data_IF_354213382065
#
_entry.id   IF_354213382065
#
_cell.length_a   1.000
_cell.length_b   1.000
_cell.length_c   1.000
_cell.angle_alpha   90.00
_cell.angle_beta   90.00
_cell.angle_gamma   90.00
#
_symmetry.space_group_name_H-M   'P 1'
#
loop_
_entity.id
_entity.type
_entity.pdbx_description
1 polymer ?
2 non-polymer ?
3 water ?
#
# COMPACT_ATOMS: atom_id res chain seq x y z
N UNK A 21 6.23 -24.09 -9.25
CA UNK A 21 6.69 -23.33 -8.10
C UNK A 21 6.71 -21.83 -8.41
N UNK A 22 6.62 -20.98 -7.38
CA UNK A 22 6.69 -19.53 -7.61
C UNK A 22 8.01 -19.12 -8.25
N UNK A 23 7.98 -18.04 -9.03
CA UNK A 23 9.18 -17.54 -9.69
C UNK A 23 10.24 -17.15 -8.66
N UNK A 24 9.79 -16.76 -7.47
CA UNK A 24 10.68 -16.32 -6.41
C UNK A 24 11.64 -17.42 -5.94
N UNK A 25 11.31 -18.67 -6.26
CA UNK A 25 12.12 -19.82 -5.81
C UNK A 25 12.39 -20.80 -6.94
N UNK A 26 12.25 -20.35 -8.18
CA UNK A 26 12.46 -21.21 -9.33
C UNK A 26 13.89 -21.09 -9.87
N UNK A 27 14.59 -20.04 -9.43
CA UNK A 27 15.97 -19.80 -9.85
C UNK A 27 16.81 -19.28 -8.68
N UNK A 28 18.12 -19.44 -8.80
CA UNK A 28 19.05 -18.91 -7.80
C UNK A 28 19.32 -17.44 -8.09
N UNK A 29 18.40 -16.58 -7.65
CA UNK A 29 18.48 -15.15 -7.94
C UNK A 29 19.70 -14.50 -7.32
N UNK A 30 20.22 -15.09 -6.24
CA UNK A 30 21.37 -14.53 -5.53
C UNK A 30 22.65 -14.61 -6.35
N UNK A 31 22.57 -15.25 -7.52
CA UNK A 31 23.68 -15.24 -8.46
C UNK A 31 23.83 -13.84 -9.06
N UNK A 32 22.73 -13.11 -9.12
CA UNK A 32 22.70 -11.75 -9.63
C UNK A 32 22.99 -10.72 -8.54
N UNK A 33 23.47 -9.53 -8.93
CA UNK A 33 23.69 -8.48 -7.93
C UNK A 33 22.39 -8.02 -7.28
N UNK A 34 22.49 -7.57 -6.03
CA UNK A 34 21.33 -7.21 -5.22
C UNK A 34 21.39 -5.75 -4.81
N UNK A 35 20.26 -5.05 -4.95
CA UNK A 35 20.17 -3.65 -4.55
C UNK A 35 19.01 -3.43 -3.61
N UNK A 36 19.31 -2.96 -2.40
CA UNK A 36 18.27 -2.62 -1.44
C UNK A 36 17.59 -1.35 -1.90
N UNK A 37 16.27 -1.40 -1.99
CA UNK A 37 15.48 -0.25 -2.39
C UNK A 37 14.22 -0.16 -1.54
N UNK A 38 13.60 1.01 -1.56
CA UNK A 38 12.30 1.24 -0.96
C UNK A 38 11.28 1.34 -2.08
N UNK A 39 10.24 0.53 -2.04
CA UNK A 39 9.29 0.44 -3.15
C UNK A 39 7.85 0.69 -2.74
N UNK A 40 7.13 1.39 -3.62
CA UNK A 40 5.70 1.61 -3.49
C UNK A 40 5.02 1.25 -4.81
N UNK A 41 3.70 1.28 -4.83
CA UNK A 41 2.95 1.04 -6.05
C UNK A 41 2.41 2.33 -6.64
N UNK A 42 2.06 2.29 -7.92
CA UNK A 42 1.36 3.40 -8.56
C UNK A 42 0.49 2.89 -9.70
N UNK A 43 -0.41 3.75 -10.17
CA UNK A 43 -1.24 3.43 -11.33
C UNK A 43 -1.15 4.55 -12.36
N UNK A 44 -1.82 4.37 -13.48
CA UNK A 44 -1.86 5.40 -14.52
C UNK A 44 -2.75 6.57 -14.08
N UNK A 45 -3.59 6.32 -13.08
CA UNK A 45 -4.61 7.28 -12.67
C UNK A 45 -4.08 8.59 -12.16
N UNK A 46 -5.00 9.54 -11.95
CA UNK A 46 -4.66 10.91 -11.61
C UNK A 46 -3.98 11.02 -10.25
N UNK A 47 -4.29 10.10 -9.35
CA UNK A 47 -3.72 10.12 -8.01
C UNK A 47 -2.20 9.96 -8.06
N UNK A 48 -1.72 9.29 -9.11
CA UNK A 48 -0.28 9.07 -9.29
C UNK A 48 0.33 10.03 -10.31
N UNK A 49 -0.36 10.22 -11.43
CA UNK A 49 0.24 10.89 -12.59
C UNK A 49 -0.35 12.28 -12.87
N UNK A 50 -1.53 12.54 -12.31
CA UNK A 50 -2.23 13.79 -12.58
C UNK A 50 -3.02 13.74 -13.87
N UNK A 51 -2.91 12.63 -14.59
CA UNK A 51 -3.61 12.46 -15.87
C UNK A 51 -4.95 11.78 -15.68
N UNK A 52 -5.94 12.18 -16.47
CA UNK A 52 -7.26 11.57 -16.45
C UNK A 52 -7.49 10.70 -17.69
N UNK A 53 -8.32 9.66 -17.56
CA UNK A 53 -8.64 8.83 -18.73
C UNK A 53 -9.36 9.64 -19.80
N UNK A 54 -8.95 9.46 -21.06
CA UNK A 54 -9.40 10.30 -22.15
C UNK A 54 -8.24 11.12 -22.68
N UNK A 55 -7.33 11.47 -21.79
CA UNK A 55 -6.06 12.10 -22.16
C UNK A 55 -5.32 11.15 -23.10
N UNK A 56 -4.94 11.63 -24.30
CA UNK A 56 -4.19 10.74 -25.20
C UNK A 56 -2.83 10.33 -24.65
N UNK A 57 -2.36 11.03 -23.63
CA UNK A 57 -1.08 10.70 -22.99
C UNK A 57 -1.29 9.79 -21.78
N UNK A 58 -2.54 9.45 -21.50
CA UNK A 58 -2.88 8.59 -20.38
C UNK A 58 -2.24 7.21 -20.52
N UNK A 59 -1.56 6.77 -19.46
CA UNK A 59 -0.94 5.46 -19.46
C UNK A 59 0.39 5.42 -20.20
N UNK A 60 0.88 6.59 -20.59
CA UNK A 60 2.14 6.69 -21.32
C UNK A 60 3.28 7.01 -20.36
N UNK A 61 4.29 6.15 -20.34
CA UNK A 61 5.44 6.33 -19.45
C UNK A 61 6.46 7.29 -20.05
N UNK A 62 7.47 7.62 -19.25
CA UNK A 62 8.55 8.51 -19.69
C UNK A 62 9.27 7.96 -20.92
N UNK A 63 9.41 6.65 -20.99
CA UNK A 63 10.14 6.01 -22.09
C UNK A 63 9.33 5.97 -23.39
N UNK A 64 8.05 6.33 -23.29
CA UNK A 64 7.16 6.33 -24.45
C UNK A 64 6.38 5.02 -24.58
N UNK A 65 6.66 4.09 -23.67
CA UNK A 65 5.98 2.80 -23.65
C UNK A 65 4.74 2.89 -22.75
N UNK A 66 3.69 2.16 -23.12
CA UNK A 66 2.46 2.12 -22.36
C UNK A 66 2.66 1.29 -21.09
N UNK A 67 2.08 1.74 -19.97
CA UNK A 67 2.19 0.99 -18.71
C UNK A 67 1.64 -0.42 -18.92
N UNK A 68 2.28 -1.40 -18.28
CA UNK A 68 1.91 -2.79 -18.46
C UNK A 68 2.14 -3.61 -17.20
N UNK A 69 1.15 -4.41 -16.83
CA UNK A 69 1.30 -5.45 -15.80
C UNK A 69 1.27 -6.81 -16.50
N UNK A 70 2.39 -7.52 -16.44
CA UNK A 70 2.55 -8.79 -17.15
C UNK A 70 3.74 -9.52 -16.56
N UNK A 71 4.22 -10.56 -17.24
CA UNK A 71 5.45 -11.25 -16.85
C UNK A 71 6.55 -10.23 -16.62
N UNK A 72 6.79 -9.39 -17.62
CA UNK A 72 7.62 -8.20 -17.47
C UNK A 72 6.72 -6.98 -17.37
N UNK A 73 6.75 -6.30 -16.21
CA UNK A 73 5.92 -5.13 -15.99
C UNK A 73 6.74 -3.84 -16.03
N UNK A 74 6.09 -2.75 -16.38
CA UNK A 74 6.71 -1.44 -16.38
C UNK A 74 6.84 -0.92 -14.95
N UNK A 75 8.05 -0.54 -14.56
CA UNK A 75 8.26 0.05 -13.24
C UNK A 75 8.94 1.41 -13.39
N UNK A 76 8.88 2.21 -12.33
CA UNK A 76 9.50 3.54 -12.31
C UNK A 76 10.71 3.53 -11.40
N UNK A 77 11.74 4.30 -11.78
CA UNK A 77 12.96 4.38 -10.99
C UNK A 77 13.75 5.63 -11.34
N UNK A 78 14.84 5.84 -10.60
CA UNK A 78 15.78 6.92 -10.87
C UNK A 78 16.73 6.45 -11.97
N UNK A 79 16.71 7.12 -13.14
CA UNK A 79 17.59 6.70 -14.25
C UNK A 79 19.07 6.67 -13.90
N UNK A 80 19.50 7.54 -12.99
CA UNK A 80 20.91 7.61 -12.60
C UNK A 80 21.32 6.40 -11.77
N UNK A 81 20.35 5.63 -11.31
CA UNK A 81 20.60 4.43 -10.53
C UNK A 81 20.27 3.20 -11.37
N UNK A 82 19.08 3.22 -11.96
CA UNK A 82 18.64 2.18 -12.88
C UNK A 82 18.23 2.82 -14.21
N UNK A 83 19.11 2.76 -15.22
CA UNK A 83 18.76 3.36 -16.50
C UNK A 83 17.51 2.74 -17.13
N UNK A 84 16.81 3.52 -17.94
CA UNK A 84 15.68 3.01 -18.72
C UNK A 84 16.10 1.74 -19.46
N UNK A 85 15.25 0.73 -19.40
CA UNK A 85 15.53 -0.55 -20.04
C UNK A 85 16.13 -1.57 -19.10
N UNK A 86 16.45 -1.13 -17.89
CA UNK A 86 17.00 -2.02 -16.87
C UNK A 86 15.96 -3.07 -16.46
N UNK A 87 16.39 -4.33 -16.40
CA UNK A 87 15.52 -5.41 -15.95
C UNK A 87 15.84 -5.77 -14.51
N UNK A 88 14.79 -5.76 -13.67
CA UNK A 88 14.91 -6.12 -12.27
C UNK A 88 14.01 -7.29 -11.97
N UNK A 89 14.31 -8.03 -10.90
CA UNK A 89 13.37 -8.96 -10.32
C UNK A 89 13.00 -8.50 -8.93
N UNK A 90 11.73 -8.16 -8.75
CA UNK A 90 11.21 -7.62 -7.50
C UNK A 90 10.36 -8.69 -6.82
N UNK A 91 10.86 -9.29 -5.73
CA UNK A 91 10.11 -10.36 -5.07
C UNK A 91 8.71 -9.94 -4.67
N UNK A 92 7.74 -10.84 -4.85
CA UNK A 92 6.32 -10.60 -4.58
C UNK A 92 5.70 -9.58 -5.52
N UNK A 93 6.41 -9.21 -6.59
CA UNK A 93 5.83 -8.38 -7.64
C UNK A 93 6.07 -9.02 -9.00
N UNK A 94 7.34 -9.34 -9.30
CA UNK A 94 7.70 -10.00 -10.53
C UNK A 94 8.85 -9.32 -11.23
N UNK A 95 9.07 -9.71 -12.48
CA UNK A 95 10.10 -9.08 -13.30
C UNK A 95 9.62 -7.71 -13.74
N UNK A 96 10.51 -6.73 -13.66
CA UNK A 96 10.20 -5.37 -14.02
C UNK A 96 11.18 -4.79 -15.01
N UNK A 97 10.67 -3.98 -15.93
CA UNK A 97 11.51 -3.22 -16.85
C UNK A 97 11.35 -1.74 -16.53
N UNK A 98 12.46 -1.07 -16.24
CA UNK A 98 12.42 0.35 -15.95
C UNK A 98 12.04 1.10 -17.21
N UNK A 99 10.85 1.71 -17.17
CA UNK A 99 10.28 2.37 -18.33
C UNK A 99 9.71 3.74 -17.97
N UNK A 100 9.70 4.05 -16.68
CA UNK A 100 9.07 5.25 -16.18
C UNK A 100 9.97 5.95 -15.17
N UNK A 101 9.67 7.21 -14.89
CA UNK A 101 10.39 7.99 -13.91
C UNK A 101 9.39 8.77 -13.08
N UNK A 102 9.89 9.52 -12.09
CA UNK A 102 9.01 10.32 -11.25
C UNK A 102 9.78 11.34 -10.43
N UNK A 103 9.14 12.49 -10.19
CA UNK A 103 9.76 13.57 -9.43
C UNK A 103 10.16 13.14 -8.04
N UNK A 104 9.38 12.24 -7.44
CA UNK A 104 9.65 11.74 -6.10
C UNK A 104 10.46 10.45 -6.13
N UNK A 105 10.61 9.88 -7.32
CA UNK A 105 11.36 8.63 -7.48
C UNK A 105 12.85 8.93 -7.65
N UNK A 106 13.54 9.13 -6.53
CA UNK A 106 14.95 9.49 -6.53
C UNK A 106 15.76 8.59 -5.60
N UNK A 107 17.01 8.32 -5.98
CA UNK A 107 17.87 7.45 -5.19
C UNK A 107 17.47 6.00 -5.36
N UNK A 108 17.63 5.22 -4.30
CA UNK A 108 17.27 3.80 -4.35
C UNK A 108 15.77 3.60 -4.17
N UNK A 109 15.02 4.22 -5.07
CA UNK A 109 13.55 4.22 -5.03
C UNK A 109 12.96 3.53 -6.27
N UNK A 110 11.95 2.71 -6.05
CA UNK A 110 11.18 2.11 -7.14
C UNK A 110 9.69 2.39 -6.95
N UNK A 111 8.99 2.58 -8.07
CA UNK A 111 7.54 2.62 -8.08
C UNK A 111 7.02 1.52 -9.00
N UNK A 112 6.22 0.62 -8.44
CA UNK A 112 5.74 -0.55 -9.17
C UNK A 112 4.34 -0.32 -9.74
N UNK A 113 4.17 -0.55 -11.04
CA UNK A 113 2.89 -0.31 -11.68
C UNK A 113 1.83 -1.36 -11.35
N UNK A 114 0.66 -0.90 -10.94
CA UNK A 114 -0.51 -1.74 -10.80
C UNK A 114 -1.65 -1.13 -11.61
N UNK A 115 -2.60 -1.95 -12.01
CA UNK A 115 -3.66 -1.50 -12.90
C UNK A 115 -4.67 -0.61 -12.19
N UNK A 116 -4.99 -0.93 -10.95
CA UNK A 116 -5.97 -0.16 -10.18
C UNK A 116 -5.45 0.21 -8.80
N UNK A 117 -6.06 1.22 -8.20
CA UNK A 117 -5.68 1.66 -6.86
C UNK A 117 -5.89 0.55 -5.84
N UNK A 118 -6.96 -0.22 -6.02
CA UNK A 118 -7.24 -1.32 -5.10
C UNK A 118 -6.16 -2.40 -5.19
N UNK A 119 -5.60 -2.59 -6.37
CA UNK A 119 -4.51 -3.56 -6.54
C UNK A 119 -3.30 -3.14 -5.72
N UNK A 120 -3.02 -1.84 -5.72
CA UNK A 120 -1.91 -1.31 -4.93
C UNK A 120 -2.20 -1.54 -3.44
N UNK A 121 -3.43 -1.26 -3.02
CA UNK A 121 -3.85 -1.47 -1.64
C UNK A 121 -3.70 -2.94 -1.23
N UNK A 122 -4.19 -3.84 -2.08
CA UNK A 122 -4.35 -5.25 -1.72
C UNK A 122 -3.15 -6.13 -2.04
N UNK A 123 -2.50 -5.87 -3.17
CA UNK A 123 -1.43 -6.76 -3.63
C UNK A 123 -0.05 -6.32 -3.18
N UNK A 124 0.09 -5.07 -2.77
CA UNK A 124 1.35 -4.56 -2.27
C UNK A 124 1.23 -4.10 -0.82
N UNK A 125 0.12 -3.43 -0.50
CA UNK A 125 -0.06 -2.83 0.81
C UNK A 125 -0.51 -3.78 1.90
N UNK A 126 -1.02 -4.95 1.52
CA UNK A 126 -1.53 -5.91 2.49
C UNK A 126 -0.41 -6.54 3.31
N UNK A 127 -0.52 -6.41 4.64
CA UNK A 127 0.45 -6.98 5.57
C UNK A 127 -0.23 -7.92 6.57
N UNK A 128 0.45 -9.01 6.89
CA UNK A 128 0.03 -9.88 8.00
C UNK A 128 0.83 -9.49 9.25
N UNK A 129 0.13 -9.12 10.32
CA UNK A 129 0.81 -8.71 11.55
C UNK A 129 -0.03 -8.99 12.79
N UNK A 130 0.62 -8.93 13.93
CA UNK A 130 -0.06 -9.03 15.21
C UNK A 130 -0.45 -7.65 15.73
N UNK A 131 -1.69 -7.52 16.20
CA UNK A 131 -2.14 -6.30 16.86
C UNK A 131 -2.56 -6.63 18.28
N UNK A 132 -2.52 -5.63 19.15
CA UNK A 132 -2.85 -5.82 20.56
C UNK A 132 -4.25 -5.29 20.85
N UNK A 133 -5.04 -6.10 21.54
CA UNK A 133 -6.40 -5.73 21.89
C UNK A 133 -6.44 -5.10 23.27
N UNK A 134 -6.51 -3.77 23.29
CA UNK A 134 -6.45 -3.02 24.55
C UNK A 134 -7.76 -3.10 25.31
N UNK A 135 -8.86 -2.80 24.62
CA UNK A 135 -10.19 -2.84 25.21
C UNK A 135 -11.22 -3.24 24.16
N UNK A 136 -12.07 -4.21 24.49
CA UNK A 136 -13.14 -4.61 23.59
C UNK A 136 -14.28 -3.61 23.66
N UNK A 137 -14.83 -3.27 22.50
CA UNK A 137 -15.88 -2.27 22.41
C UNK A 137 -17.23 -2.80 22.82
N UNK A 138 -18.17 -1.89 23.04
CA UNK A 138 -19.53 -2.24 23.44
C UNK A 138 -20.47 -2.32 22.24
N UNK A 139 -20.01 -1.83 21.09
CA UNK A 139 -20.80 -1.82 19.87
C UNK A 139 -21.16 -0.42 19.41
N UNK A 140 -20.83 0.58 20.22
CA UNK A 140 -21.07 1.98 19.88
C UNK A 140 -19.88 2.85 20.25
N UNK A 141 -19.69 3.93 19.49
CA UNK A 141 -18.64 4.90 19.75
C UNK A 141 -19.13 6.28 19.36
N UNK A 142 -18.80 7.29 20.16
CA UNK A 142 -19.23 8.66 19.91
C UNK A 142 -18.03 9.55 19.62
N UNK A 143 -18.29 10.71 19.01
CA UNK A 143 -17.24 11.68 18.71
C UNK A 143 -16.55 12.13 20.00
N UNK A 144 -17.32 12.37 21.05
CA UNK A 144 -16.78 12.85 22.31
C UNK A 144 -15.88 11.80 22.96
N UNK A 145 -16.25 10.54 22.84
CA UNK A 145 -15.44 9.45 23.39
C UNK A 145 -14.10 9.36 22.66
N UNK A 146 -14.12 9.52 21.34
CA UNK A 146 -12.90 9.48 20.55
C UNK A 146 -12.02 10.68 20.84
N UNK A 147 -12.64 11.83 21.07
CA UNK A 147 -11.90 13.05 21.39
C UNK A 147 -11.20 12.94 22.74
N UNK A 148 -11.91 12.39 23.72
CA UNK A 148 -11.35 12.23 25.07
C UNK A 148 -10.15 11.28 25.05
N UNK A 149 -10.21 10.26 24.20
CA UNK A 149 -9.08 9.34 24.05
C UNK A 149 -7.86 10.08 23.49
N UNK A 150 -8.09 10.89 22.47
CA UNK A 150 -7.01 11.66 21.85
C UNK A 150 -6.47 12.76 22.76
N UNK A 151 -7.21 13.10 23.80
CA UNK A 151 -6.79 14.12 24.75
C UNK A 151 -6.17 13.52 26.02
N UNK A 152 -5.90 12.21 25.99
CA UNK A 152 -5.25 11.54 27.12
C UNK A 152 -3.94 12.24 27.47
N UNK A 153 -3.86 12.74 28.70
CA UNK A 153 -2.75 13.59 29.12
C UNK A 153 -1.39 12.92 28.98
N UNK A 154 -1.30 11.67 29.45
CA UNK A 154 -0.02 10.96 29.49
C UNK A 154 0.48 10.55 28.10
N UNK A 155 -0.37 10.72 27.08
CA UNK A 155 -0.02 10.30 25.73
C UNK A 155 0.15 11.47 24.76
N UNK A 156 0.07 12.69 25.28
CA UNK A 156 0.19 13.87 24.43
C UNK A 156 1.60 13.98 23.86
N UNK A 157 2.58 13.42 24.57
CA UNK A 157 3.96 13.40 24.11
C UNK A 157 4.11 12.59 22.82
N UNK A 158 3.26 11.57 22.67
CA UNK A 158 3.32 10.70 21.48
C UNK A 158 2.49 11.24 20.33
N UNK A 159 1.63 12.22 20.62
CA UNK A 159 0.61 12.65 19.67
C UNK A 159 1.18 13.34 18.43
N UNK A 160 2.36 13.95 18.56
CA UNK A 160 2.99 14.65 17.45
C UNK A 160 3.29 13.74 16.27
N UNK A 161 3.53 12.46 16.56
CA UNK A 161 3.97 11.51 15.55
C UNK A 161 2.81 10.92 14.75
N UNK A 162 1.58 11.30 15.09
CA UNK A 162 0.40 10.76 14.44
C UNK A 162 -0.51 11.87 13.92
N UNK A 163 -0.65 12.94 14.69
CA UNK A 163 -1.39 14.12 14.25
C UNK A 163 -0.64 14.79 13.10
N UNK A 164 -1.39 15.30 12.13
CA UNK A 164 -0.81 16.01 10.99
C UNK A 164 -0.85 17.53 11.24
N UNK A 165 0.17 18.05 11.91
CA UNK A 165 0.25 19.46 12.20
C UNK A 165 0.41 20.29 10.92
N UNK B 22 9.89 5.41 20.64
CA UNK B 22 8.51 5.68 20.21
C UNK B 22 7.48 4.87 20.98
N UNK B 23 6.23 4.89 20.54
CA UNK B 23 5.14 4.26 21.26
C UNK B 23 5.28 2.74 21.29
N UNK B 24 5.84 2.18 20.22
CA UNK B 24 6.02 0.74 20.11
C UNK B 24 6.90 0.20 21.25
N UNK B 25 7.82 1.05 21.73
CA UNK B 25 8.80 0.63 22.74
C UNK B 25 8.49 1.18 24.13
N UNK B 26 7.49 2.06 24.22
CA UNK B 26 7.22 2.78 25.47
C UNK B 26 6.46 1.93 26.49
N UNK B 27 5.85 0.84 26.04
CA UNK B 27 5.04 0.00 26.93
C UNK B 27 5.17 -1.48 26.58
N UNK B 28 4.95 -2.33 27.59
CA UNK B 28 4.96 -3.77 27.40
C UNK B 28 3.61 -4.24 26.87
N UNK B 29 3.39 -4.04 25.58
CA UNK B 29 2.10 -4.35 24.95
C UNK B 29 1.75 -5.83 25.04
N UNK B 30 2.76 -6.68 25.19
CA UNK B 30 2.54 -8.12 25.21
C UNK B 30 1.75 -8.58 26.42
N UNK B 31 1.49 -7.68 27.36
CA UNK B 31 0.62 -7.97 28.48
C UNK B 31 -0.84 -8.00 28.03
N UNK B 32 -1.11 -7.37 26.90
CA UNK B 32 -2.46 -7.37 26.32
C UNK B 32 -2.64 -8.57 25.39
N UNK B 33 -3.90 -8.99 25.19
CA UNK B 33 -4.16 -10.06 24.22
C UNK B 33 -3.69 -9.68 22.82
N UNK B 34 -3.28 -10.67 22.04
CA UNK B 34 -2.74 -10.45 20.71
C UNK B 34 -3.59 -11.18 19.68
N UNK B 35 -3.83 -10.53 18.54
CA UNK B 35 -4.57 -11.12 17.44
C UNK B 35 -3.82 -10.92 16.13
N UNK B 36 -3.54 -12.01 15.43
CA UNK B 36 -2.96 -11.93 14.10
C UNK B 36 -4.04 -11.52 13.11
N UNK B 37 -3.74 -10.51 12.31
CA UNK B 37 -4.68 -10.01 11.30
C UNK B 37 -3.96 -9.71 10.01
N UNK B 38 -4.74 -9.47 8.95
CA UNK B 38 -4.22 -8.90 7.72
C UNK B 38 -4.76 -7.47 7.62
N UNK B 39 -3.87 -6.53 7.31
CA UNK B 39 -4.24 -5.11 7.31
C UNK B 39 -3.82 -4.40 6.03
N UNK B 40 -4.75 -3.62 5.48
CA UNK B 40 -4.48 -2.70 4.39
C UNK B 40 -4.83 -1.29 4.87
N UNK B 41 -4.70 -0.32 3.97
CA UNK B 41 -5.04 1.05 4.27
C UNK B 41 -6.22 1.50 3.42
N UNK B 42 -6.87 2.59 3.83
CA UNK B 42 -7.95 3.16 3.03
C UNK B 42 -8.13 4.65 3.34
N UNK B 43 -8.90 5.33 2.51
CA UNK B 43 -9.26 6.72 2.73
C UNK B 43 -10.77 6.88 2.61
N UNK B 44 -11.27 8.09 2.88
CA UNK B 44 -12.70 8.36 2.77
C UNK B 44 -13.11 8.52 1.31
N UNK B 45 -12.12 8.57 0.42
CA UNK B 45 -12.37 8.86 -0.99
C UNK B 45 -13.10 7.77 -1.74
N UNK B 46 -13.49 8.08 -2.98
CA UNK B 46 -14.32 7.20 -3.79
C UNK B 46 -13.65 5.85 -4.07
N UNK B 47 -12.33 5.84 -4.17
CA UNK B 47 -11.61 4.62 -4.50
C UNK B 47 -11.84 3.55 -3.43
N UNK B 48 -12.11 3.99 -2.20
CA UNK B 48 -12.37 3.09 -1.09
C UNK B 48 -13.85 2.92 -0.80
N UNK B 49 -14.58 4.04 -0.82
CA UNK B 49 -15.94 4.09 -0.28
C UNK B 49 -17.00 4.36 -1.36
N UNK B 50 -16.56 4.78 -2.54
CA UNK B 50 -17.48 5.11 -3.61
C UNK B 50 -18.19 6.44 -3.39
N UNK B 51 -17.76 7.18 -2.37
CA UNK B 51 -18.36 8.46 -2.03
C UNK B 51 -17.40 9.61 -2.33
N UNK B 52 -17.96 10.79 -2.59
CA UNK B 52 -17.17 11.99 -2.88
C UNK B 52 -17.60 13.16 -2.01
N UNK B 53 -16.74 14.19 -1.91
CA UNK B 53 -17.10 15.41 -1.20
C UNK B 53 -18.42 15.99 -1.70
N UNK B 54 -19.34 16.26 -0.77
CA UNK B 54 -20.66 16.74 -1.12
C UNK B 54 -21.72 15.73 -0.71
N UNK B 55 -21.37 14.45 -0.78
CA UNK B 55 -22.28 13.39 -0.35
C UNK B 55 -22.54 13.51 1.16
N UNK B 56 -23.79 13.27 1.59
CA UNK B 56 -24.13 13.45 3.01
C UNK B 56 -23.27 12.64 3.98
N UNK B 57 -22.88 11.43 3.59
CA UNK B 57 -22.15 10.53 4.49
C UNK B 57 -20.66 10.46 4.17
N UNK B 58 -20.18 11.36 3.33
CA UNK B 58 -18.75 11.41 3.02
C UNK B 58 -17.94 11.68 4.28
N UNK B 59 -16.92 10.86 4.52
CA UNK B 59 -16.04 11.05 5.66
C UNK B 59 -16.54 10.42 6.94
N UNK B 60 -17.76 9.86 6.91
CA UNK B 60 -18.36 9.27 8.10
C UNK B 60 -18.23 7.75 8.08
N UNK B 61 -17.75 7.20 9.18
CA UNK B 61 -17.61 5.76 9.32
C UNK B 61 -18.96 5.10 9.57
N UNK B 62 -18.96 3.78 9.59
CA UNK B 62 -20.16 3.00 9.87
C UNK B 62 -20.78 3.39 11.22
N UNK B 63 -19.93 3.67 12.20
CA UNK B 63 -20.39 4.00 13.55
C UNK B 63 -20.99 5.39 13.65
N UNK B 64 -20.74 6.21 12.63
CA UNK B 64 -21.25 7.57 12.60
C UNK B 64 -20.18 8.63 12.85
N UNK B 65 -19.09 8.22 13.50
CA UNK B 65 -18.02 9.18 13.79
C UNK B 65 -17.23 9.47 12.51
N UNK B 66 -16.66 10.66 12.46
CA UNK B 66 -15.86 11.08 11.32
C UNK B 66 -14.52 10.35 11.31
N UNK B 67 -14.05 9.98 10.13
CA UNK B 67 -12.73 9.39 9.99
C UNK B 67 -11.68 10.31 10.60
N UNK B 68 -10.67 9.73 11.24
CA UNK B 68 -9.65 10.51 11.91
C UNK B 68 -8.30 9.79 11.93
N UNK B 69 -7.25 10.52 11.60
CA UNK B 69 -5.88 10.05 11.75
C UNK B 69 -5.22 10.89 12.84
N UNK B 70 -5.02 10.27 14.02
CA UNK B 70 -4.54 11.00 15.18
C UNK B 70 -3.86 10.00 16.12
N UNK B 71 -3.62 10.41 17.37
CA UNK B 71 -3.13 9.50 18.40
C UNK B 71 -4.00 8.25 18.40
N UNK B 72 -5.31 8.45 18.46
CA UNK B 72 -6.28 7.38 18.27
C UNK B 72 -6.97 7.59 16.93
N UNK B 73 -6.70 6.69 15.99
CA UNK B 73 -7.25 6.79 14.64
C UNK B 73 -8.41 5.81 14.43
N UNK B 74 -9.32 6.19 13.54
CA UNK B 74 -10.45 5.33 13.18
C UNK B 74 -9.98 4.20 12.26
N UNK B 75 -10.33 2.96 12.61
CA UNK B 75 -10.00 1.82 11.78
C UNK B 75 -11.25 0.99 11.46
N UNK B 76 -11.16 0.19 10.41
CA UNK B 76 -12.25 -0.69 10.01
C UNK B 76 -11.93 -2.13 10.40
N UNK B 77 -12.95 -2.85 10.87
CA UNK B 77 -12.80 -4.25 11.22
C UNK B 77 -14.12 -4.99 11.06
N UNK B 78 -14.09 -6.29 11.35
CA UNK B 78 -15.30 -7.11 11.39
C UNK B 78 -15.89 -7.05 12.81
N UNK B 79 -17.11 -6.49 12.95
CA UNK B 79 -17.70 -6.32 14.28
C UNK B 79 -17.83 -7.62 15.09
N UNK B 80 -17.93 -8.76 14.40
CA UNK B 80 -18.04 -10.05 15.07
C UNK B 80 -16.71 -10.50 15.65
N UNK B 81 -15.63 -9.86 15.22
CA UNK B 81 -14.29 -10.14 15.73
C UNK B 81 -13.88 -9.03 16.68
N UNK B 82 -13.90 -7.79 16.18
CA UNK B 82 -13.66 -6.61 17.00
C UNK B 82 -14.89 -5.70 16.98
N UNK B 83 -15.68 -5.73 18.07
CA UNK B 83 -16.86 -4.84 18.13
C UNK B 83 -16.51 -3.38 17.96
N UNK B 84 -17.45 -2.59 17.45
CA UNK B 84 -17.30 -1.14 17.38
C UNK B 84 -16.93 -0.60 18.75
N UNK B 85 -15.94 0.29 18.80
CA UNK B 85 -15.46 0.84 20.05
C UNK B 85 -14.23 0.13 20.57
N UNK B 86 -13.90 -1.01 19.97
CA UNK B 86 -12.70 -1.75 20.37
C UNK B 86 -11.45 -0.91 20.15
N UNK B 87 -10.58 -0.89 21.17
CA UNK B 87 -9.32 -0.16 21.09
C UNK B 87 -8.18 -1.14 20.81
N UNK B 88 -7.41 -0.85 19.76
CA UNK B 88 -6.29 -1.69 19.36
C UNK B 88 -4.99 -0.88 19.33
N UNK B 89 -3.86 -1.57 19.44
CA UNK B 89 -2.58 -0.98 19.10
C UNK B 89 -2.00 -1.72 17.90
N UNK B 90 -1.80 -0.96 16.82
CA UNK B 90 -1.36 -1.52 15.55
C UNK B 90 0.05 -1.02 15.25
N UNK B 91 1.06 -1.90 15.43
CA UNK B 91 2.46 -1.49 15.18
C UNK B 91 2.66 -0.86 13.80
N UNK B 92 3.46 0.21 13.77
CA UNK B 92 3.74 0.96 12.56
C UNK B 92 2.54 1.72 12.01
N UNK B 93 1.50 1.86 12.84
CA UNK B 93 0.34 2.68 12.50
C UNK B 93 -0.08 3.52 13.70
N UNK B 94 -0.26 2.87 14.84
CA UNK B 94 -0.58 3.53 16.09
C UNK B 94 -1.81 2.95 16.77
N UNK B 95 -2.33 3.67 17.75
CA UNK B 95 -3.54 3.27 18.45
C UNK B 95 -4.74 3.45 17.53
N UNK B 96 -5.68 2.50 17.59
CA UNK B 96 -6.83 2.51 16.71
C UNK B 96 -8.12 2.20 17.46
N UNK B 97 -9.19 2.88 17.05
CA UNK B 97 -10.52 2.61 17.58
C UNK B 97 -11.39 2.07 16.45
N UNK B 98 -11.97 0.90 16.67
CA UNK B 98 -12.83 0.30 15.66
C UNK B 98 -14.10 1.12 15.51
N UNK B 99 -14.25 1.73 14.34
CA UNK B 99 -15.33 2.67 14.09
C UNK B 99 -16.01 2.42 12.75
N UNK B 100 -15.37 1.60 11.91
CA UNK B 100 -15.81 1.42 10.54
C UNK B 100 -15.95 -0.06 10.19
N UNK B 101 -16.59 -0.33 9.05
CA UNK B 101 -16.78 -1.70 8.57
C UNK B 101 -16.76 -1.67 7.04
N UNK B 102 -16.73 -2.86 6.43
CA UNK B 102 -16.75 -2.97 4.99
C UNK B 102 -17.04 -4.39 4.52
N UNK B 103 -17.54 -4.51 3.29
CA UNK B 103 -17.91 -5.82 2.75
C UNK B 103 -16.73 -6.77 2.67
N UNK B 104 -15.54 -6.22 2.37
CA UNK B 104 -14.33 -7.03 2.25
C UNK B 104 -13.64 -7.21 3.61
N UNK B 105 -14.07 -6.44 4.61
CA UNK B 105 -13.48 -6.50 5.93
C UNK B 105 -14.14 -7.59 6.77
N UNK B 106 -13.72 -8.83 6.56
CA UNK B 106 -14.31 -9.98 7.25
C UNK B 106 -13.24 -10.86 7.89
N UNK B 107 -13.57 -11.41 9.05
CA UNK B 107 -12.65 -12.25 9.79
C UNK B 107 -11.56 -11.44 10.47
N UNK B 108 -10.36 -12.00 10.54
CA UNK B 108 -9.22 -11.33 11.14
C UNK B 108 -8.58 -10.35 10.15
N UNK B 109 -9.35 -9.32 9.82
CA UNK B 109 -8.97 -8.36 8.78
C UNK B 109 -9.18 -6.94 9.30
N UNK B 110 -8.22 -6.07 9.03
CA UNK B 110 -8.35 -4.65 9.37
C UNK B 110 -8.15 -3.77 8.15
N UNK B 111 -8.76 -2.60 8.17
CA UNK B 111 -8.46 -1.54 7.20
C UNK B 111 -8.13 -0.27 7.97
N UNK B 112 -6.95 0.29 7.70
CA UNK B 112 -6.42 1.42 8.46
C UNK B 112 -6.65 2.74 7.72
N UNK B 113 -7.26 3.71 8.39
CA UNK B 113 -7.58 4.98 7.75
C UNK B 113 -6.35 5.86 7.56
N UNK B 114 -6.21 6.38 6.35
CA UNK B 114 -5.22 7.40 6.03
C UNK B 114 -5.94 8.56 5.36
N UNK B 115 -5.35 9.75 5.44
CA UNK B 115 -6.01 10.95 4.94
C UNK B 115 -6.04 11.00 3.41
N UNK B 116 -4.96 10.57 2.77
CA UNK B 116 -4.84 10.64 1.31
C UNK B 116 -4.38 9.31 0.72
N UNK B 117 -4.67 9.11 -0.56
CA UNK B 117 -4.24 7.90 -1.26
C UNK B 117 -2.72 7.82 -1.25
N UNK B 118 -2.07 8.97 -1.39
CA UNK B 118 -0.62 9.06 -1.35
C UNK B 118 -0.07 8.56 -0.01
N UNK B 119 -0.80 8.84 1.06
CA UNK B 119 -0.40 8.37 2.40
C UNK B 119 -0.49 6.85 2.48
N UNK B 120 -1.52 6.28 1.88
CA UNK B 120 -1.67 4.83 1.87
C UNK B 120 -0.48 4.21 1.12
N UNK B 121 -0.16 4.80 -0.03
CA UNK B 121 0.96 4.32 -0.84
C UNK B 121 2.28 4.40 -0.07
N UNK B 122 2.50 5.51 0.63
CA UNK B 122 3.81 5.80 1.20
C UNK B 122 3.99 5.42 2.67
N UNK B 123 2.92 5.44 3.45
CA UNK B 123 3.03 5.22 4.89
C UNK B 123 2.66 3.80 5.31
N UNK B 124 2.00 3.07 4.43
CA UNK B 124 1.66 1.67 4.69
C UNK B 124 2.17 0.77 3.57
N UNK B 125 2.15 1.27 2.34
CA UNK B 125 2.55 0.48 1.19
C UNK B 125 4.04 0.44 0.98
N UNK B 126 4.73 1.46 1.50
CA UNK B 126 6.17 1.59 1.31
C UNK B 126 6.91 0.44 1.98
N UNK B 127 7.71 -0.27 1.19
CA UNK B 127 8.41 -1.47 1.65
C UNK B 127 9.88 -1.42 1.27
N UNK B 128 10.75 -1.64 2.26
CA UNK B 128 12.18 -1.77 2.02
C UNK B 128 12.52 -3.23 1.77
N UNK B 129 13.10 -3.52 0.60
CA UNK B 129 13.45 -4.89 0.26
C UNK B 129 14.60 -4.95 -0.75
N UNK B 130 15.12 -6.16 -0.95
CA UNK B 130 16.17 -6.41 -1.91
C UNK B 130 15.58 -6.80 -3.27
N UNK B 131 16.06 -6.16 -4.33
CA UNK B 131 15.70 -6.54 -5.70
C UNK B 131 16.96 -6.95 -6.45
N UNK B 132 16.79 -7.80 -7.46
CA UNK B 132 17.91 -8.33 -8.21
C UNK B 132 18.08 -7.60 -9.54
N UNK B 133 19.29 -7.15 -9.81
CA UNK B 133 19.58 -6.42 -11.04
C UNK B 133 20.01 -7.42 -12.12
N UNK B 134 19.10 -7.68 -13.06
CA UNK B 134 19.32 -8.70 -14.07
C UNK B 134 20.13 -8.18 -15.27
N UNK B 135 19.81 -6.96 -15.70
CA UNK B 135 20.46 -6.36 -16.85
C UNK B 135 20.39 -4.85 -16.78
N UNK B 136 21.52 -4.17 -16.91
CA UNK B 136 21.55 -2.72 -16.97
C UNK B 136 20.96 -2.25 -18.30
N UNK B 137 20.07 -1.26 -18.23
CA UNK B 137 19.43 -0.73 -19.43
C UNK B 137 20.34 0.19 -20.21
N UNK B 138 19.97 0.46 -21.46
CA UNK B 138 20.75 1.32 -22.35
C UNK B 138 20.19 2.74 -22.40
N UNK B 139 19.07 2.96 -21.74
CA UNK B 139 18.40 4.26 -21.75
C UNK B 139 17.18 4.28 -22.65
N UNK B 140 16.96 3.20 -23.38
CA UNK B 140 15.82 3.07 -24.28
C UNK B 140 14.99 1.83 -24.00
N UNK B 141 13.71 1.89 -24.33
CA UNK B 141 12.85 0.71 -24.35
C UNK B 141 11.65 1.00 -25.24
N UNK B 142 11.32 0.03 -26.11
CA UNK B 142 10.20 0.18 -27.04
C UNK B 142 9.12 -0.85 -26.75
N UNK B 143 7.96 -0.67 -27.38
CA UNK B 143 6.85 -1.62 -27.21
C UNK B 143 7.23 -2.98 -27.76
N UNK B 144 8.00 -2.98 -28.85
CA UNK B 144 8.41 -4.22 -29.49
C UNK B 144 9.31 -5.04 -28.57
N UNK B 145 10.29 -4.37 -27.96
CA UNK B 145 11.21 -5.04 -27.04
C UNK B 145 10.49 -5.58 -25.81
N UNK B 146 9.55 -4.80 -25.29
CA UNK B 146 8.79 -5.21 -24.11
C UNK B 146 7.90 -6.41 -24.45
N UNK B 147 7.41 -6.46 -25.68
CA UNK B 147 6.61 -7.60 -26.13
C UNK B 147 7.49 -8.85 -26.26
N UNK B 148 8.68 -8.68 -26.82
CA UNK B 148 9.62 -9.80 -26.97
C UNK B 148 9.96 -10.41 -25.61
N UNK B 149 10.20 -9.55 -24.61
CA UNK B 149 10.52 -10.01 -23.26
C UNK B 149 9.36 -10.82 -22.69
N UNK B 150 8.14 -10.34 -22.87
CA UNK B 150 6.96 -11.01 -22.33
C UNK B 150 6.62 -12.30 -23.05
N UNK B 151 7.15 -12.47 -24.27
CA UNK B 151 6.92 -13.68 -25.04
C UNK B 151 8.06 -14.70 -24.87
N UNK B 152 8.95 -14.45 -23.91
CA UNK B 152 10.06 -15.37 -23.63
C UNK B 152 9.53 -16.77 -23.38
N UNK B 153 9.91 -17.71 -24.25
CA UNK B 153 9.32 -19.05 -24.24
C UNK B 153 9.56 -19.80 -22.94
N UNK B 154 10.76 -19.67 -22.39
CA UNK B 154 11.14 -20.42 -21.19
C UNK B 154 10.43 -19.92 -19.93
N UNK B 155 9.70 -18.80 -20.04
CA UNK B 155 9.05 -18.19 -18.89
C UNK B 155 7.52 -18.14 -19.03
N UNK B 156 6.99 -18.64 -20.13
CA UNK B 156 5.55 -18.60 -20.36
C UNK B 156 4.79 -19.38 -19.29
N UNK B 157 5.46 -20.35 -18.68
CA UNK B 157 4.84 -21.20 -17.67
C UNK B 157 4.56 -20.41 -16.38
N UNK B 158 5.27 -19.29 -16.20
CA UNK B 158 5.08 -18.44 -15.03
C UNK B 158 4.13 -17.28 -15.32
N UNK B 159 3.84 -17.05 -16.61
CA UNK B 159 3.21 -15.81 -17.05
C UNK B 159 1.80 -15.62 -16.50
N UNK B 160 1.06 -16.70 -16.31
CA UNK B 160 -0.31 -16.61 -15.82
C UNK B 160 -0.39 -16.09 -14.38
N UNK B 161 0.74 -16.05 -13.70
CA UNK B 161 0.81 -15.58 -12.32
C UNK B 161 0.85 -14.06 -12.23
N UNK B 162 1.01 -13.38 -13.37
CA UNK B 162 1.16 -11.94 -13.40
C UNK B 162 0.15 -11.29 -14.34
N UNK B 163 -0.27 -12.03 -15.36
CA UNK B 163 -1.34 -11.59 -16.24
C UNK B 163 -2.66 -11.51 -15.47
N UNK B 164 -3.37 -10.40 -15.63
CA UNK B 164 -4.68 -10.24 -15.01
C UNK B 164 -5.72 -10.99 -15.84
N UNK B 165 -5.72 -10.75 -17.14
CA UNK B 165 -6.64 -11.42 -18.06
C UNK B 165 -6.22 -12.86 -18.28
X LIG C 1 1.64 8.97 -16.74
X LIG C 1 2.46 8.07 -16.62
X LIG C 1 2.08 6.63 -16.81
X LIG C 1 3.73 8.29 -16.32
X LIG C 1 4.31 9.61 -16.10
X LIG C 1 5.25 9.92 -17.25
X LIG C 1 4.52 10.01 -18.47
X LIG C 1 6.00 11.22 -17.00
X LIG C 1 6.97 11.40 -18.03
X LIG C 1 6.66 11.19 -15.62
X LIG C 1 7.34 12.52 -15.28
X LIG C 1 7.79 12.50 -13.92
X LIG C 1 5.68 10.92 -14.62
X LIG C 1 5.07 9.64 -14.78
X LIG C 1 4.17 9.41 -13.69
X LIG C 1 4.88 9.04 -12.50
X LIG C 1 4.60 10.04 -11.38
X LIG C 1 5.30 11.26 -11.64
X LIG C 1 4.48 7.64 -12.06
X LIG C 1 3.62 7.78 -10.95
X LIG C 1 4.54 8.04 -9.89
X LIG C 1 5.62 7.13 -10.10
X LIG C 1 5.65 6.85 -11.50
X LIG C 1 5.06 9.46 -10.05
X LIG C 1 4.62 10.31 -8.95
X LIG C 1 5.46 11.03 -8.21
X LIG C 1 6.67 11.04 -8.39
X LIG C 1 4.82 11.84 -7.12
X LIG D 1 -17.08 6.29 4.00
X LIG D 1 -16.56 5.80 4.99
X LIG D 1 -15.49 6.54 5.76
X LIG D 1 -16.87 4.60 5.46
X LIG D 1 -17.85 3.71 4.86
X LIG D 1 -19.06 3.68 5.77
X LIG D 1 -19.67 4.97 5.81
X LIG D 1 -20.05 2.62 5.28
X LIG D 1 -21.16 2.55 6.18
X LIG D 1 -19.34 1.28 5.18
X LIG D 1 -20.28 0.17 4.71
X LIG D 1 -20.75 0.46 3.39
X LIG D 1 -18.26 1.40 4.26
X LIG D 1 -17.26 2.32 4.70
X LIG D 1 -16.20 2.34 3.76
X LIG D 1 -15.36 1.18 3.84
X LIG D 1 -15.42 0.37 2.55
X LIG D 1 -16.66 -0.32 2.47
X LIG D 1 -13.93 1.59 4.14
X LIG D 1 -13.18 1.45 2.94
X LIG D 1 -12.97 0.05 2.86
X LIG D 1 -12.62 -0.34 4.19
X LIG D 1 -13.22 0.61 5.07
X LIG D 1 -14.28 -0.63 2.50
X LIG D 1 -14.22 -1.26 1.19
X LIG D 1 -14.40 -2.57 1.01
X LIG D 1 -14.59 -3.37 1.93
X LIG D 1 -14.37 -3.04 -0.42
#
# INVERSE_FOLDING_TARGET
RLKALQQKQTQTTSAAEDKTKPLEEAFDWDEYPVQRVTATGYTAGAESTGKNPGDPLYGLTYSGVKVKRDLYSTVAADPSVFPIGTILFIPNYGLGVVADTGSAIKGNRLDLYFETVKDVYNEWGKKTLDVYVIKKGTGKITEDELEKLNETKSLQVFRNQYKTVK
RLKALQQKQTQTTSAAEDKTKPLEEAFDWDEYPVQRVTATGYTAGAESTGKNPGDPLYGLTYSGVKVKRDLYSTVAADPSVFPIGTILFIPNYGLGVVADTGSAIKGNRLDLYFETVKDVYNEWGKKTLDVYVIKKGTGKITEDELEKLNETKSLQVFRNQYKTVK
3QL O7A C7A C8A N2A C2A C3A O3A C4A O4A C5A C6A O6A O5A C1A O1A C4B C3B O3B C5B O5B C1B O1B C6B C2B N2B C7B O7B C8B
3QL O7A C7A C8A N2A C2A C3A O3A C4A O4A C5A C6A O6A O5A C1A O1A C4B C3B O3B C5B O5B C1B O1B C6B C2B N2B C7B O7B C8B
#
